data_IF_540785063557
#
_entry.id   IF_540785063557
#
_cell.length_a   1.000
_cell.length_b   1.000
_cell.length_c   1.000
_cell.angle_alpha   90.00
_cell.angle_beta   90.00
_cell.angle_gamma   90.00
#
_symmetry.space_group_name_H-M   'P 1'
#
loop_
_entity.id
_entity.type
_entity.pdbx_description
1 polymer ?
#
# COMPACT_ATOMS: atom_id res chain seq x y z
N UNK A 1 14.11 17.62 8.33
CA UNK A 1 13.64 17.22 8.08
C UNK A 1 13.28 16.57 8.06
N UNK A 2 13.27 16.45 8.92
CA UNK A 2 12.91 16.18 8.20
C UNK A 2 12.42 15.99 8.08
N UNK A 3 12.25 16.20 7.11
CA UNK A 3 11.46 16.42 7.33
C UNK A 3 10.76 16.42 7.83
N UNK A 4 10.73 16.59 8.67
CA UNK A 4 10.05 16.80 9.31
C UNK A 4 8.99 17.27 9.21
N UNK A 5 8.84 16.03 9.04
CA UNK A 5 7.94 15.97 9.31
C UNK A 5 7.55 16.96 9.84
N UNK A 6 7.86 17.55 8.89
CA UNK A 6 7.56 18.43 9.09
C UNK A 6 7.99 18.78 10.29
N UNK A 7 8.71 19.85 10.72
CA UNK A 7 8.51 20.38 11.87
C UNK A 7 7.15 21.26 12.03
N UNK A 8 7.21 20.43 13.57
CA UNK A 8 5.50 20.91 14.43
C UNK A 8 4.64 20.04 13.76
N UNK A 9 4.69 19.44 12.31
CA UNK A 9 3.47 18.31 12.31
C UNK A 9 3.78 17.16 13.38
N UNK A 10 2.82 17.06 14.20
CA UNK A 10 2.59 15.50 14.60
C UNK A 10 1.33 14.28 14.12
N UNK A 11 2.04 13.36 14.06
CA UNK A 11 0.65 12.39 13.88
C UNK A 11 -0.31 11.94 15.04
N UNK A 12 -1.39 11.86 14.20
CA UNK A 12 -2.06 12.04 15.22
C UNK A 12 -2.48 10.78 15.91
N UNK A 13 -2.83 10.94 17.29
CA UNK A 13 -3.01 9.82 18.01
C UNK A 13 -3.87 8.91 17.75
N UNK A 14 -4.56 8.99 16.73
CA UNK A 14 -5.88 8.06 16.31
C UNK A 14 -5.04 7.56 15.21
N UNK A 15 -4.13 7.35 14.30
CA UNK A 15 -4.12 6.99 13.97
C UNK A 15 -3.60 5.12 13.72
N UNK A 16 -3.20 4.87 15.02
CA UNK A 16 -3.00 3.18 14.95
C UNK A 16 -4.46 2.99 15.06
N UNK A 17 -5.00 3.39 15.25
CA UNK A 17 -6.83 2.79 15.46
C UNK A 17 -7.36 2.63 14.45
N UNK A 18 -6.87 3.37 13.26
CA UNK A 18 -7.22 4.09 12.04
C UNK A 18 -6.65 3.07 10.88
N UNK A 19 -5.42 2.25 11.39
CA UNK A 19 -4.53 1.74 10.62
C UNK A 19 -5.00 0.39 10.87
N UNK A 20 -5.35 -0.09 12.01
CA UNK A 20 -5.66 -1.30 12.52
C UNK A 20 -7.53 -1.46 11.78
N UNK A 21 -8.47 -0.43 11.99
CA UNK A 21 -9.39 -0.82 10.88
C UNK A 21 -9.30 -0.92 9.49
N UNK A 22 -8.29 -0.07 9.02
CA UNK A 22 -8.18 -0.33 7.48
C UNK A 22 -7.65 -1.96 6.82
N UNK A 23 -6.61 -2.60 8.07
CA UNK A 23 -6.33 -3.53 7.91
C UNK A 23 -7.31 -4.64 8.33
N UNK A 24 -7.78 -4.66 8.89
CA UNK A 24 -9.50 -5.68 9.27
C UNK A 24 -9.98 -5.85 7.85
N UNK A 25 -10.53 -4.24 7.48
CA UNK A 25 -11.23 -4.47 5.87
C UNK A 25 -10.47 -4.54 5.02
N UNK A 26 -9.04 -5.12 4.80
CA UNK A 26 -8.25 -4.80 3.59
C UNK A 26 -7.02 -5.67 3.93
N UNK A 27 -7.57 -7.08 4.16
CA UNK A 27 -6.41 -8.10 4.75
C UNK A 27 -5.62 -8.76 3.64
N UNK A 28 -5.39 -8.29 2.54
CA UNK A 28 -4.32 -8.38 1.52
C UNK A 28 -3.71 -7.44 0.74
N UNK A 29 -2.98 -7.59 0.12
CA UNK A 29 -2.41 -6.90 -0.24
C UNK A 29 -2.63 -6.43 -1.82
N UNK A 30 -2.99 -5.65 -2.08
CA UNK A 30 -3.72 -5.24 -3.34
C UNK A 30 -3.58 -5.25 -4.41
N UNK A 31 -2.25 -5.46 -4.53
CA UNK A 31 -1.33 -5.95 -6.14
C UNK A 31 -1.28 -7.53 -6.06
N UNK A 32 -0.68 -8.04 -5.13
CA UNK A 32 -0.62 -9.33 -4.93
C UNK A 32 -1.31 -10.49 -4.44
N UNK A 33 -2.33 -10.03 -3.83
CA UNK A 33 -2.98 -10.11 -2.76
C UNK A 33 -2.60 -11.15 -1.48
N UNK A 34 -1.06 -10.74 -1.57
CA UNK A 34 -0.51 -11.76 -0.37
C UNK A 34 -0.74 -11.16 1.10
N UNK A 35 -0.74 -11.82 2.05
CA UNK A 35 -1.19 -11.39 3.17
C UNK A 35 -0.52 -11.85 4.85
N UNK A 36 1.14 -11.70 4.28
CA UNK A 36 1.94 -11.63 5.04
C UNK A 36 2.86 -9.91 5.02
N UNK A 37 2.97 -9.41 5.89
CA UNK A 37 3.45 -8.82 6.20
C UNK A 37 3.01 -7.55 5.56
N UNK A 38 1.84 -7.24 5.65
CA UNK A 38 0.98 -6.08 5.39
C UNK A 38 1.15 -4.43 5.96
N UNK A 39 1.26 -3.61 5.05
CA UNK A 39 1.51 -2.43 5.56
C UNK A 39 0.13 -1.39 5.47
N UNK A 40 -0.21 0.01 5.59
CA UNK A 40 -0.60 0.64 5.26
C UNK A 40 -0.31 1.49 4.63
N UNK A 41 -0.34 1.98 3.35
CA UNK A 41 0.07 3.30 2.56
C UNK A 41 -0.67 4.17 2.27
N UNK A 42 -0.44 5.38 2.74
CA UNK A 42 -0.87 7.23 2.51
C UNK A 42 -0.16 6.72 1.00
N UNK A 43 -1.20 7.36 0.58
CA UNK A 43 -1.13 7.61 -1.06
C UNK A 43 -1.06 9.12 -1.18
N UNK A 44 -1.21 9.87 -0.47
CA UNK A 44 -0.86 11.26 -0.16
C UNK A 44 0.38 11.36 1.03
N UNK A 45 1.61 11.31 1.02
CA UNK A 45 2.03 11.57 2.69
C UNK A 45 1.73 12.53 2.97
N UNK A 46 1.76 11.74 4.92
CA UNK A 46 1.94 13.04 5.61
C UNK A 46 2.76 13.95 5.32
N UNK A 47 3.95 14.00 5.30
CA UNK A 47 4.56 15.77 4.91
C UNK A 47 3.96 16.34 4.00
N UNK A 48 3.13 15.74 2.92
CA UNK A 48 2.49 16.41 1.68
C UNK A 48 1.50 17.31 2.13
N UNK A 49 0.66 16.16 2.74
CA UNK A 49 -0.68 16.77 3.18
C UNK A 49 -1.24 16.10 4.41
N UNK A 50 -1.01 16.57 5.74
CA UNK A 50 -1.36 15.95 6.89
C UNK A 50 -2.56 16.13 7.33
N UNK A 51 -3.35 16.38 6.70
CA UNK A 51 -4.91 16.28 6.89
C UNK A 51 -5.55 15.08 6.21
N UNK A 52 -4.63 14.72 5.08
CA UNK A 52 -5.42 13.07 4.72
C UNK A 52 -4.41 11.96 5.79
N UNK A 53 -4.70 12.11 6.95
CA UNK A 53 -3.77 10.92 7.44
C UNK A 53 -4.56 10.26 7.49
N UNK A 54 -5.88 10.49 8.33
CA UNK A 54 -7.01 9.30 8.41
C UNK A 54 -7.86 9.17 7.79
N UNK A 55 -7.65 9.62 6.24
CA UNK A 55 -8.62 9.45 5.66
C UNK A 55 -9.04 8.52 4.82
N UNK A 56 -9.59 7.18 4.70
CA UNK A 56 -9.82 6.31 3.99
C UNK A 56 -9.70 5.99 2.89
N UNK A 57 -9.89 7.14 2.06
CA UNK A 57 -9.46 7.43 0.99
C UNK A 57 -8.47 7.15 0.37
N UNK A 58 -7.63 7.59 1.53
CA UNK A 58 -6.27 7.98 1.06
C UNK A 58 -5.19 6.45 1.45
N UNK A 59 -5.72 5.84 1.90
CA UNK A 59 -5.17 4.65 2.31
C UNK A 59 -5.09 3.36 1.37
N UNK A 60 -4.35 2.31 1.39
CA UNK A 60 -3.92 1.05 0.52
C UNK A 60 -3.50 0.34 1.29
N UNK A 61 -3.65 -0.95 1.09
CA UNK A 61 -2.79 -2.11 2.40
C UNK A 61 -1.94 -2.58 0.51
N UNK A 62 -0.88 -2.93 1.30
CA UNK A 62 0.57 -3.64 0.51
C UNK A 62 1.59 -4.22 1.19
N UNK A 63 1.85 -5.27 0.41
CA UNK A 63 2.72 -6.03 1.24
C UNK A 63 4.03 -5.19 1.06
N UNK A 64 4.81 -5.86 1.91
CA UNK A 64 6.77 -5.28 2.31
C UNK A 64 7.45 -6.33 2.86
N UNK A 65 7.74 -6.65 1.51
CA UNK A 65 8.83 -7.94 1.39
C UNK A 65 7.99 -9.23 1.92
N UNK A 66 7.00 -9.89 1.15
CA UNK A 66 6.00 -10.54 1.12
C UNK A 66 6.52 -12.30 1.51
N UNK A 67 8.20 -12.24 1.45
CA UNK A 67 8.67 -13.92 1.77
C UNK A 67 9.19 -14.34 0.49
N UNK A 68 8.67 -13.84 -0.60
CA UNK A 68 9.08 -13.91 -1.99
C UNK A 68 9.97 -13.48 -2.80
N UNK A 69 10.25 -12.33 -2.19
CA UNK A 69 11.09 -11.20 -3.07
C UNK A 69 10.23 -10.34 -3.10
N UNK A 70 8.65 -10.38 -3.35
CA UNK A 70 7.80 -8.74 -3.63
C UNK A 70 7.77 -7.82 -1.94
N UNK A 71 7.91 -6.33 -2.95
CA UNK A 71 8.05 -5.55 -1.82
C UNK A 71 6.38 -4.49 -3.06
N UNK A 72 5.63 -4.49 -2.65
CA UNK A 72 4.63 -4.09 -3.45
C UNK A 72 4.46 -2.44 -3.04
N UNK A 73 4.95 -2.23 -1.89
CA UNK A 73 4.78 -0.87 -0.73
C UNK A 73 6.03 -0.15 -1.33
N UNK A 74 6.61 -0.53 -2.02
CA UNK A 74 8.11 0.22 -2.26
C UNK A 74 7.98 -0.04 -4.03
N UNK A 75 7.55 -0.91 -4.77
CA UNK A 75 7.50 -1.20 -6.05
C UNK A 75 6.38 0.17 -6.19
N UNK A 76 5.02 -0.27 -6.07
CA UNK A 76 3.99 0.66 -6.07
C UNK A 76 3.26 1.91 -5.26
N UNK A 77 3.45 1.52 -4.38
CA UNK A 77 3.28 2.56 -3.40
C UNK A 77 4.25 4.09 -3.57
N UNK A 78 6.03 3.44 -3.75
CA UNK A 78 6.84 4.59 -3.82
C UNK A 78 7.16 4.69 -5.05
N UNK A 79 7.00 3.91 -6.11
CA UNK A 79 7.82 3.69 -7.39
C UNK A 79 9.08 3.04 -7.89
N UNK A 80 9.54 2.06 -6.71
CA UNK A 80 11.01 1.58 -6.58
C UNK A 80 11.52 2.78 -5.68
N UNK A 81 11.30 4.15 -5.11
CA UNK A 81 11.90 4.86 -4.20
C UNK A 81 11.37 5.43 -3.39
N UNK A 82 11.79 5.01 -1.89
CA UNK A 82 10.74 5.31 -0.62
C UNK A 82 10.71 6.96 -0.41
N UNK A 83 11.34 7.51 -1.11
CA UNK A 83 11.29 8.94 -0.72
C UNK A 83 10.64 9.46 -2.14
N UNK A 84 9.76 8.88 -3.21
CA UNK A 84 8.83 9.40 -4.03
C UNK A 84 7.36 8.83 -3.58
N UNK A 85 6.62 9.10 -4.07
CA UNK A 85 5.01 8.76 -3.86
C UNK A 85 4.26 7.84 -5.11
N UNK A 86 3.48 7.55 -5.76
CA UNK A 86 2.66 7.15 -6.36
C UNK A 86 1.16 7.32 -6.72
N UNK A 87 0.38 8.65 -6.72
CA UNK A 87 -0.76 9.20 -6.58
C UNK A 87 -1.48 8.33 -7.26
N UNK A 88 -1.59 7.55 -8.21
CA UNK A 88 -2.72 6.34 -8.93
C UNK A 88 -2.18 5.65 -8.46
N UNK A 89 -1.37 4.62 -6.93
CA UNK A 89 -1.42 3.63 -6.47
C UNK A 89 -2.45 2.57 -6.80
N UNK A 90 -4.11 3.11 -6.17
CA UNK A 90 -5.18 2.46 -6.58
C UNK A 90 -5.38 1.99 -8.18
N UNK A 91 -5.32 2.71 -8.73
CA UNK A 91 -5.46 2.38 -10.16
C UNK A 91 -4.36 1.46 -10.88
N UNK A 92 -3.39 1.35 -10.30
CA UNK A 92 -2.00 0.74 -10.73
C UNK A 92 -2.26 -0.33 -10.02
N UNK A 93 -2.27 -1.06 -8.53
CA UNK A 93 -2.66 -1.47 -8.07
C UNK A 93 -3.87 -2.60 -8.80
N UNK A 94 -4.92 -2.30 -8.96
CA UNK A 94 -6.06 -2.65 -9.22
C UNK A 94 -5.76 -3.37 -10.75
N UNK A 95 -5.21 -2.65 -11.56
CA UNK A 95 -4.57 -3.20 -13.17
C UNK A 95 -4.11 -4.02 -12.79
N UNK A 96 -2.63 -4.53 -11.87
CA UNK A 96 -1.53 -5.22 -12.09
C UNK A 96 -2.27 -6.74 -11.40
N UNK A 97 -3.40 -6.41 -10.16
CA UNK A 97 -4.18 -7.64 -9.58
C UNK A 97 -4.96 -8.58 -10.81
N UNK A 98 -5.39 -7.74 -11.55
CA UNK A 98 -6.41 -8.38 -13.01
C UNK A 98 -5.07 -9.52 -13.38
N UNK A 99 -4.52 -8.66 -13.85
CA UNK A 99 -3.14 -9.38 -14.94
C UNK A 99 -2.76 -10.44 -13.66
N UNK A 100 -2.50 -10.55 -12.72
CA UNK A 100 -1.61 -11.73 -11.78
C UNK A 100 -2.94 -12.48 -11.68
N UNK A 101 -4.19 -12.19 -11.54
CA UNK A 101 -5.53 -13.14 -11.16
C UNK A 101 -5.60 -13.98 -12.50
N UNK A 102 -5.34 -13.06 -13.46
CA UNK A 102 -5.38 -13.91 -14.94
C UNK A 102 -3.84 -14.87 -15.38
N UNK A 103 -3.22 -14.69 -15.19
CA UNK A 103 -2.12 -15.62 -15.72
C UNK A 103 -2.08 -17.04 -14.41
N UNK A 104 -2.33 -16.87 -13.03
CA UNK A 104 -2.73 -17.90 -12.10
C UNK A 104 -3.49 -18.70 -12.83
N UNK A 105 -4.69 -18.07 -13.75
CA UNK A 105 -5.81 -18.81 -13.93
C UNK A 105 -5.32 -19.73 -15.12
N UNK A 106 -4.84 -18.69 -16.01
CA UNK A 106 -3.75 -19.59 -17.16
C UNK A 106 -2.65 -20.98 -16.52
N UNK A 107 -1.80 -20.51 -15.69
CA UNK A 107 -1.35 -21.67 -15.17
C UNK A 107 -1.79 -22.71 -14.85
N UNK A 108 -2.94 -22.65 -14.01
CA UNK A 108 -4.09 -23.67 -13.69
C UNK A 108 -4.44 -24.71 -14.89
N UNK A 109 -4.58 -23.87 -15.56
CA UNK A 109 -5.08 -24.54 -16.70
C UNK A 109 -4.41 -25.43 -17.22
N UNK A 110 -2.97 -24.77 -17.56
CA UNK A 110 -1.83 -25.67 -17.82
C UNK A 110 -1.45 -27.25 -17.34
N UNK A 111 -1.97 -26.87 -16.41
CA UNK A 111 -1.17 -28.41 -15.10
C UNK A 111 -2.33 -29.49 -15.21
N UNK A 112 -3.61 -29.18 -16.37
CA UNK A 112 -4.45 -30.73 -16.27
C UNK A 112 -4.32 -31.43 -17.45
#
# INVERSE_FOLDING_TARGET
MQGKASLGEVRSPLWPKVRATHLKDNLKCAVCDGVAKLEVHHIIPFHVDPTKELDPLNLITLCESNGNGINCHLAFGHLGNYQGANTTVKKDAKAWNVKLKKRRLEQDKKKV
#
